data_IF_585451173114
#
_entry.id   IF_585451173114
#
_cell.length_a   1.000
_cell.length_b   1.000
_cell.length_c   1.000
_cell.angle_alpha   90.00
_cell.angle_beta   90.00
_cell.angle_gamma   90.00
#
_symmetry.space_group_name_H-M   'P 1'
#
loop_
_entity.id
_entity.type
_entity.pdbx_description
1 polymer ?
#
# COMPACT_ATOMS: atom_id res chain seq x y z
N UNK A 1 1.23 12.37 -14.50
CA UNK A 1 0.31 13.43 -14.35
C UNK A 1 -0.48 13.21 -13.08
N UNK A 2 -0.91 12.02 -12.69
CA UNK A 2 -2.08 11.77 -12.11
C UNK A 2 -1.57 12.22 -10.69
N UNK A 3 -0.56 12.67 -10.29
CA UNK A 3 -0.66 13.25 -8.92
C UNK A 3 -1.03 14.66 -9.13
N UNK A 4 -0.71 15.68 -10.04
CA UNK A 4 -1.46 16.96 -10.27
C UNK A 4 -2.85 16.84 -10.08
N UNK A 5 -3.39 16.06 -10.13
CA UNK A 5 -5.27 15.87 -10.16
C UNK A 5 -5.13 15.76 -8.74
N UNK A 6 -4.92 14.53 -8.32
CA UNK A 6 -4.66 14.93 -6.55
C UNK A 6 -4.71 15.63 -5.96
N UNK A 7 -3.54 16.39 -5.95
CA UNK A 7 -3.54 17.60 -5.38
C UNK A 7 -3.98 18.80 -6.01
N UNK A 8 -4.41 19.82 -4.61
CA UNK A 8 -4.77 20.97 -4.90
C UNK A 8 -3.76 21.98 -4.53
N UNK A 9 -3.68 22.85 -5.73
CA UNK A 9 -2.98 24.35 -5.37
C UNK A 9 -3.30 25.33 -5.15
N UNK A 10 -3.61 25.72 -4.22
CA UNK A 10 -3.81 26.92 -3.95
C UNK A 10 -3.62 28.47 -5.17
N UNK A 11 -4.58 29.26 -4.53
CA UNK A 11 -4.65 30.30 -5.90
C UNK A 11 -3.31 31.18 -5.79
N UNK A 12 -3.20 31.17 -4.19
CA UNK A 12 -1.94 32.75 -3.94
C UNK A 12 -0.77 32.55 -4.45
N UNK A 13 -0.24 31.37 -5.65
CA UNK A 13 0.91 31.39 -6.52
C UNK A 13 0.97 32.30 -7.65
N UNK A 14 1.70 32.72 -8.18
CA UNK A 14 2.07 33.46 -9.49
C UNK A 14 1.84 32.12 -10.58
N UNK A 15 2.06 32.58 -11.52
CA UNK A 15 1.99 31.49 -12.72
C UNK A 15 3.61 30.69 -12.77
N UNK A 16 4.76 31.89 -12.88
CA UNK A 16 5.80 30.99 -12.20
C UNK A 16 6.07 29.95 -10.92
N UNK A 17 5.72 30.14 -10.26
CA UNK A 17 6.00 29.72 -8.91
C UNK A 17 4.54 28.38 -8.82
N UNK A 18 3.45 28.71 -9.77
CA UNK A 18 2.70 27.03 -10.15
C UNK A 18 3.51 26.43 -10.88
N UNK A 19 3.98 27.10 -11.90
CA UNK A 19 4.91 25.81 -12.97
C UNK A 19 5.73 25.33 -12.26
N UNK A 20 6.69 25.81 -11.48
CA UNK A 20 7.85 25.60 -10.18
C UNK A 20 7.32 24.24 -9.82
N UNK A 21 5.91 24.44 -8.85
CA UNK A 21 5.39 23.58 -8.00
C UNK A 21 5.15 22.31 -8.94
N UNK A 22 4.34 22.57 -9.82
CA UNK A 22 3.99 21.50 -11.19
C UNK A 22 4.93 20.69 -11.58
N UNK A 23 6.17 21.46 -12.00
CA UNK A 23 7.32 20.32 -12.26
C UNK A 23 7.64 19.61 -11.17
N UNK A 24 8.11 20.46 -9.73
CA UNK A 24 8.49 19.99 -8.99
C UNK A 24 7.54 18.43 -8.62
N UNK A 25 6.50 18.98 -8.47
CA UNK A 25 5.31 17.42 -8.27
C UNK A 25 5.37 16.44 -9.27
N UNK A 26 5.89 16.49 -10.64
CA UNK A 26 6.07 15.90 -11.73
C UNK A 26 7.39 14.91 -11.74
N UNK A 27 8.29 15.66 -11.15
CA UNK A 27 9.54 15.04 -10.80
C UNK A 27 9.64 13.79 -10.09
N UNK A 28 8.41 13.53 -9.14
CA UNK A 28 8.52 13.00 -8.07
C UNK A 28 7.59 11.72 -8.23
N UNK A 29 6.95 11.98 -9.00
CA UNK A 29 5.89 10.83 -9.56
C UNK A 29 6.04 9.57 -9.68
N UNK A 30 8.03 8.97 -8.68
CA UNK A 30 8.12 7.64 -8.96
C UNK A 30 8.14 7.66 -7.47
N UNK A 31 8.25 8.85 -6.55
CA UNK A 31 8.56 8.55 -5.48
C UNK A 31 7.15 8.67 -4.57
N UNK A 32 6.13 9.03 -5.07
CA UNK A 32 5.07 9.40 -4.96
C UNK A 32 3.77 7.74 -5.43
N UNK A 33 4.37 7.06 -4.72
CA UNK A 33 3.93 5.45 -5.20
C UNK A 33 1.93 5.34 -4.58
N UNK A 34 1.82 6.10 -5.49
CA UNK A 34 0.10 6.56 -5.34
C UNK A 34 -0.79 5.41 -6.03
N UNK A 35 0.15 4.40 -6.58
CA UNK A 35 -0.19 3.14 -6.80
C UNK A 35 0.62 1.81 -6.24
N UNK A 36 0.06 1.28 -5.25
CA UNK A 36 0.82 -0.04 -4.76
C UNK A 36 0.94 -0.90 -6.06
N UNK A 37 0.96 -0.96 -7.08
CA UNK A 37 1.19 -2.01 -8.43
C UNK A 37 3.04 -1.08 -8.72
N UNK A 38 2.87 0.03 -8.34
CA UNK A 38 4.18 0.59 -8.69
C UNK A 38 5.38 0.35 -7.85
N UNK A 39 5.33 -0.76 -6.59
CA UNK A 39 6.46 -0.82 -5.45
C UNK A 39 6.56 -2.14 -6.29
N UNK A 40 7.69 -2.11 -6.43
CA UNK A 40 9.08 -3.47 -7.01
C UNK A 40 9.17 -3.84 -5.83
N UNK A 41 9.17 -5.36 -5.53
CA UNK A 41 10.25 -5.80 -4.42
C UNK A 41 11.70 -5.90 -5.16
N UNK A 42 11.97 -5.59 -3.59
CA UNK A 42 14.07 -5.52 -4.31
C UNK A 42 13.91 -7.25 -4.51
N UNK A 43 14.78 -7.56 -5.63
CA UNK A 43 14.91 -9.21 -6.10
C UNK A 43 16.12 -9.33 -5.03
N UNK A 44 15.82 -10.36 -4.53
CA UNK A 44 16.36 -10.91 -3.19
C UNK A 44 16.09 -10.51 -1.72
N UNK A 45 15.74 -9.32 -1.92
CA UNK A 45 15.24 -9.24 -0.07
C UNK A 45 14.62 -10.19 0.74
N UNK A 46 14.57 -10.91 0.75
CA UNK A 46 13.45 -12.10 2.35
C UNK A 46 13.72 -10.91 3.09
N UNK A 47 12.47 -10.77 3.84
CA UNK A 47 12.51 -10.59 5.32
C UNK A 47 12.62 -12.07 6.12
N UNK A 48 13.68 -12.25 6.69
CA UNK A 48 13.79 -13.52 7.89
C UNK A 48 13.08 -13.05 9.14
N UNK A 49 11.90 -13.71 9.66
CA UNK A 49 11.46 -13.94 11.18
C UNK A 49 12.19 -14.27 11.64
N UNK A 50 12.76 -14.34 13.07
CA UNK A 50 14.18 -14.31 13.76
C UNK A 50 13.08 -15.46 14.81
N UNK A 51 12.25 -16.57 14.64
CA UNK A 51 11.36 -16.94 15.59
C UNK A 51 12.04 -18.05 15.68
N UNK A 52 12.13 -17.98 16.94
CA UNK A 52 12.94 -19.30 18.23
C UNK A 52 12.23 -20.60 17.86
N UNK A 53 13.09 -21.91 17.74
CA UNK A 53 12.91 -22.70 17.57
C UNK A 53 11.94 -23.79 18.93
N UNK A 54 10.61 -24.06 18.42
CA UNK A 54 9.35 -24.47 19.10
C UNK A 54 8.14 -23.23 19.66
N UNK A 55 8.28 -22.40 18.77
CA UNK A 55 7.60 -21.13 19.01
C UNK A 55 6.27 -21.54 18.94
N UNK A 56 5.44 -21.25 19.80
CA UNK A 56 3.74 -21.51 19.74
C UNK A 56 3.02 -19.98 19.38
N UNK A 57 2.69 -19.61 18.40
CA UNK A 57 1.60 -18.92 17.54
C UNK A 57 -0.05 -19.31 18.08
N UNK A 58 -1.07 -18.66 18.49
CA UNK A 58 -1.95 -18.39 18.31
C UNK A 58 -2.82 -18.99 16.73
N UNK A 59 -3.22 -19.58 16.49
CA UNK A 59 -3.58 -20.27 15.36
C UNK A 59 -5.32 -19.58 15.17
N UNK A 60 -5.93 -19.24 16.44
CA UNK A 60 -7.13 -18.65 16.38
C UNK A 60 -7.36 -17.33 15.88
N UNK A 61 -7.86 -17.15 14.76
CA UNK A 61 -8.28 -15.56 13.81
C UNK A 61 -9.29 -14.87 14.73
N UNK A 62 -9.12 -13.97 15.79
CA UNK A 62 -10.23 -13.34 16.26
C UNK A 62 -10.54 -12.09 15.39
N UNK A 63 -11.11 -11.73 14.23
CA UNK A 63 -10.97 -10.85 13.69
C UNK A 63 -12.43 -9.83 14.25
N UNK A 64 -11.59 -8.44 14.38
CA UNK A 64 -12.77 -7.75 14.79
C UNK A 64 -14.13 -7.38 13.64
N UNK A 65 -15.30 -7.32 14.40
CA UNK A 65 -16.52 -6.82 13.33
C UNK A 65 -16.26 -5.35 13.03
N UNK A 66 -16.30 -5.28 11.68
CA UNK A 66 -15.99 -3.94 10.89
C UNK A 66 -17.30 -3.59 10.74
N UNK A 67 -17.63 -2.71 11.07
CA UNK A 67 -18.88 -1.40 10.08
C UNK A 67 -19.16 -1.78 8.64
N UNK A 68 -20.33 -1.55 8.20
CA UNK A 68 -20.48 -1.74 6.68
C UNK A 68 -19.55 -0.05 6.14
N UNK A 69 -19.53 0.75 6.12
CA UNK A 69 -18.70 2.23 6.04
C UNK A 69 -17.34 1.26 5.84
N UNK A 70 -16.69 0.46 7.24
CA UNK A 70 -15.07 0.87 7.02
C UNK A 70 -15.08 -0.69 6.03
N UNK A 71 -16.16 -2.10 5.90
CA UNK A 71 -15.96 -3.25 5.14
C UNK A 71 -15.36 -2.74 3.72
N UNK A 72 -16.87 -1.95 3.42
CA UNK A 72 -16.32 -1.23 1.78
C UNK A 72 -14.77 -0.43 1.36
N UNK A 73 -14.74 0.19 2.68
CA UNK A 73 -13.16 0.89 2.35
C UNK A 73 -12.07 0.12 2.49
N UNK A 74 -12.02 -0.82 3.08
CA UNK A 74 -11.13 -1.96 3.14
C UNK A 74 -11.47 -2.85 2.16
N UNK A 75 -12.21 -3.40 1.58
CA UNK A 75 -12.45 -3.83 0.59
C UNK A 75 -11.99 -4.03 -0.57
N UNK A 76 -12.19 -2.44 -1.02
CA UNK A 76 -11.89 -1.81 -1.86
C UNK A 76 -9.90 -1.58 -1.97
N UNK A 77 -9.51 -1.91 -0.77
CA UNK A 77 -7.77 -1.57 -0.41
C UNK A 77 -7.62 -3.17 -0.90
N UNK A 78 -8.19 -4.02 -0.07
CA UNK A 78 -7.58 -5.06 -0.58
C UNK A 78 -7.59 -5.90 -2.19
N UNK A 79 -8.78 -5.66 -3.08
CA UNK A 79 -8.78 -5.91 -4.11
C UNK A 79 -7.58 -4.95 -5.03
N UNK A 80 -7.40 -3.47 -4.62
CA UNK A 80 -6.24 -3.28 -5.48
C UNK A 80 -4.70 -4.04 -4.59
N UNK A 81 -4.59 -4.37 -3.60
CA UNK A 81 -3.34 -4.94 -3.26
C UNK A 81 -3.11 -6.31 -4.16
N UNK A 82 -4.32 -6.88 -4.20
CA UNK A 82 -4.69 -8.52 -5.04
C UNK A 82 -4.24 -7.88 -6.33
N UNK A 83 -4.47 -7.07 -6.90
CA UNK A 83 -4.48 -6.82 -8.34
C UNK A 83 -3.24 -6.25 -8.47
N UNK A 84 -2.41 -5.33 -7.39
CA UNK A 84 -0.69 -5.08 -7.73
C UNK A 84 -0.48 -6.60 -7.46
N UNK A 85 -0.75 -8.01 -7.02
CA UNK A 85 0.19 -8.82 -6.80
C UNK A 85 0.65 -8.91 -5.58
N UNK A 86 0.33 -7.57 -4.11
CA UNK A 86 0.96 -7.53 -3.16
C UNK A 86 0.83 -8.49 -1.89
N UNK A 87 -0.53 -8.63 -2.27
CA UNK A 87 -0.99 -9.99 -1.40
C UNK A 87 -2.17 -11.10 -2.33
N UNK A 88 -1.91 -12.17 -1.56
CA UNK A 88 -2.72 -13.40 -2.08
C UNK A 88 -3.87 -13.90 -0.90
N UNK A 89 -4.58 -14.77 -1.86
CA UNK A 89 -5.25 -15.69 -1.17
C UNK A 89 -4.65 -16.39 -0.62
N UNK A 90 -4.80 -17.23 0.86
CA UNK A 90 -4.32 -18.15 1.33
C UNK A 90 -5.09 -18.81 2.16
N UNK A 91 -5.40 -20.49 2.40
CA UNK A 91 -6.13 -21.30 3.43
C UNK A 91 -5.04 -21.48 4.57
N UNK A 92 -5.85 -21.17 5.53
CA UNK A 92 -5.07 -21.39 6.98
C UNK A 92 -4.31 -21.81 7.32
N UNK A 93 -4.08 -22.95 6.58
CA UNK A 93 -3.08 -24.07 6.45
C UNK A 93 -2.03 -24.24 5.74
N UNK A 94 -1.95 -22.99 4.67
CA UNK A 94 -0.76 -22.47 4.21
C UNK A 94 -0.08 -21.15 5.19
N UNK A 95 -0.92 -20.76 5.84
CA UNK A 95 0.30 -20.23 6.78
C UNK A 95 0.76 -20.49 7.88
N UNK A 96 2.11 -21.24 7.67
CA UNK A 96 3.07 -21.92 8.58
C UNK A 96 3.96 -21.06 8.96
N UNK A 97 3.45 -20.64 10.20
CA UNK A 97 4.17 -20.41 11.72
C UNK A 97 4.99 -21.51 11.68
N UNK A 98 6.15 -21.23 11.28
CA UNK A 98 7.24 -21.86 11.42
C UNK A 98 8.14 -21.61 13.06
#
# INVERSE_FOLDING_TARGET
>A
QEILQLVKIGLGLSEDQRKWVEGLLASYTDCFALSVSKVCPVPGAMHQLHIPDGAKFSMKVRQKALIPLQCKYLHTKVDKLVAASVIEWCSPNQVKCV
#
